data_IF_856400847009
#
_entry.id   IF_856400847009
#
_cell.length_a   1.000
_cell.length_b   1.000
_cell.length_c   1.000
_cell.angle_alpha   90.00
_cell.angle_beta   90.00
_cell.angle_gamma   90.00
#
_symmetry.space_group_name_H-M   'P 1'
#
loop_
_entity.id
_entity.type
_entity.pdbx_description
1 polymer ?
#
# COMPACT_ATOMS: atom_id res chain seq x y z
N UNK A 1 21.46 -32.62 47.28
CA UNK A 1 22.83 -32.28 47.40
C UNK A 1 23.40 -31.61 46.24
N UNK A 2 23.97 -30.11 46.76
CA UNK A 2 25.46 -29.95 46.11
C UNK A 2 25.64 -30.55 44.92
N UNK A 3 26.04 -28.88 44.15
CA UNK A 3 26.66 -28.02 44.78
C UNK A 3 26.86 -26.59 43.50
N UNK A 4 26.56 -25.45 44.23
CA UNK A 4 27.45 -24.16 43.64
C UNK A 4 27.85 -23.81 41.85
N UNK A 5 27.82 -22.45 42.03
CA UNK A 5 27.54 -20.82 42.73
C UNK A 5 28.42 -20.24 41.67
N UNK A 6 27.22 -19.39 41.00
CA UNK A 6 27.53 -18.00 40.34
C UNK A 6 28.64 -17.31 40.60
N UNK A 7 29.24 -16.76 39.22
CA UNK A 7 30.35 -15.76 39.26
C UNK A 7 30.12 -15.25 37.73
N UNK A 8 29.84 -13.49 37.66
CA UNK A 8 29.75 -12.39 37.35
C UNK A 8 30.36 -12.66 35.57
N UNK A 9 29.58 -11.78 34.43
CA UNK A 9 29.82 -10.62 33.57
C UNK A 9 31.47 -10.63 33.23
N UNK A 10 30.92 -11.08 31.84
CA UNK A 10 32.19 -10.60 30.75
C UNK A 10 31.03 -9.90 29.75
N UNK A 11 31.11 -8.22 29.19
CA UNK A 11 30.82 -8.21 28.39
C UNK A 11 32.41 -8.10 27.53
N UNK A 12 31.65 -8.70 26.17
CA UNK A 12 33.09 -8.09 24.86
C UNK A 12 32.47 -7.96 23.84
N UNK A 13 32.37 -6.39 23.77
CA UNK A 13 32.12 -6.04 22.44
C UNK A 13 33.26 -5.97 21.55
N UNK A 14 32.73 -6.43 20.40
CA UNK A 14 33.21 -6.10 18.84
C UNK A 14 31.71 -6.53 17.67
N UNK A 15 31.29 -5.75 17.84
CA UNK A 15 31.93 -4.71 16.02
C UNK A 15 32.32 -5.44 14.93
N UNK A 16 30.82 -5.83 13.89
CA UNK A 16 31.01 -6.05 12.88
C UNK A 16 29.94 -4.96 11.96
N UNK A 17 29.99 -4.64 11.82
CA UNK A 17 28.96 -3.20 11.06
C UNK A 17 28.96 -3.32 9.52
N UNK A 18 28.59 -3.66 9.10
CA UNK A 18 28.36 -3.36 7.22
C UNK A 18 28.16 -4.53 6.61
N UNK A 19 27.55 -5.00 5.51
CA UNK A 19 26.66 -3.80 4.70
C UNK A 19 25.34 -4.76 4.38
N UNK A 20 24.43 -4.14 4.73
CA UNK A 20 22.89 -4.60 4.09
C UNK A 20 22.24 -3.20 3.43
N UNK A 21 22.58 -3.01 2.12
CA UNK A 21 22.93 -1.69 1.38
C UNK A 21 21.30 -2.46 1.08
N UNK A 22 20.07 -1.54 1.75
CA UNK A 22 18.90 -2.04 0.93
C UNK A 22 18.46 -0.62 1.49
N UNK A 23 18.40 0.52 0.55
CA UNK A 23 18.33 2.01 1.01
C UNK A 23 18.40 2.79 -0.09
N UNK A 24 17.45 2.49 -1.14
CA UNK A 24 17.35 3.53 -2.08
C UNK A 24 16.08 3.57 -2.33
N UNK A 25 14.72 2.88 -2.23
CA UNK A 25 13.22 2.57 -2.16
C UNK A 25 12.88 3.54 -0.89
N UNK A 26 13.14 3.08 0.09
CA UNK A 26 12.60 3.76 1.33
C UNK A 26 13.04 5.44 1.52
N UNK A 27 13.86 6.05 1.19
CA UNK A 27 14.54 7.05 0.80
C UNK A 27 13.93 7.74 0.17
N UNK A 28 13.26 7.43 -1.02
CA UNK A 28 12.46 8.34 -2.20
C UNK A 28 11.22 8.15 -1.68
N UNK A 29 10.25 6.87 -1.04
CA UNK A 29 9.14 7.26 -0.32
C UNK A 29 9.35 7.94 0.92
N UNK A 30 9.78 8.44 1.29
CA UNK A 30 10.65 9.30 2.91
C UNK A 30 10.48 10.64 2.00
N UNK A 31 11.36 11.18 1.31
CA UNK A 31 11.28 11.89 0.63
C UNK A 31 10.27 12.94 -0.33
N UNK A 32 9.41 12.06 -0.73
CA UNK A 32 7.95 12.69 -1.35
C UNK A 32 6.68 13.28 -0.75
N UNK A 33 6.94 12.07 0.73
CA UNK A 33 5.99 12.16 2.00
C UNK A 33 6.46 13.16 2.53
N UNK A 34 7.52 13.65 2.47
CA UNK A 34 7.90 15.34 3.19
C UNK A 34 7.61 16.30 2.44
N UNK A 35 7.87 16.28 0.89
CA UNK A 35 7.34 17.22 0.11
C UNK A 35 5.86 17.44 -0.51
N UNK A 36 4.93 16.64 -0.03
CA UNK A 36 3.74 16.56 0.08
C UNK A 36 3.18 17.03 1.30
N UNK A 37 3.85 17.21 2.44
CA UNK A 37 3.81 17.82 3.32
C UNK A 37 4.13 19.21 3.88
N UNK A 38 5.00 19.60 3.13
CA UNK A 38 5.81 20.84 2.83
C UNK A 38 3.80 22.13 2.85
N UNK A 39 4.48 23.22 3.39
CA UNK A 39 3.85 24.52 3.31
C UNK A 39 3.55 25.04 2.18
N UNK A 40 4.41 25.14 1.59
CA UNK A 40 4.70 25.81 0.14
C UNK A 40 3.60 24.95 -0.95
N UNK A 41 2.74 25.29 -1.47
CA UNK A 41 2.18 24.46 -2.60
C UNK A 41 2.60 24.19 -3.44
N UNK A 42 3.98 24.75 -4.09
CA UNK A 42 4.95 24.85 -5.06
C UNK A 42 5.64 22.82 -4.96
N UNK A 43 6.30 22.83 -3.70
CA UNK A 43 7.16 21.57 -3.59
C UNK A 43 5.75 21.04 -3.54
N UNK A 44 4.51 20.47 -3.04
CA UNK A 44 3.63 20.01 -2.77
C UNK A 44 3.01 19.39 -4.43
N UNK A 45 3.08 20.11 -5.05
CA UNK A 45 2.72 19.62 -6.11
C UNK A 45 3.44 19.05 -7.29
N UNK A 46 4.98 19.55 -7.25
CA UNK A 46 6.19 18.86 -7.97
C UNK A 46 6.74 17.43 -6.87
N UNK A 47 6.10 17.26 -5.87
CA UNK A 47 5.81 15.80 -5.59
C UNK A 47 4.93 14.93 -6.13
N UNK A 48 3.41 15.92 -5.79
CA UNK A 48 2.45 14.78 -6.61
C UNK A 48 2.86 14.77 -8.26
N UNK A 49 3.83 15.13 -9.29
CA UNK A 49 3.80 15.22 -10.25
C UNK A 49 4.92 14.12 -10.39
N UNK A 50 6.04 14.36 -9.74
CA UNK A 50 6.92 13.24 -10.03
C UNK A 50 6.40 12.05 -9.17
N UNK A 51 5.43 11.55 -8.03
CA UNK A 51 4.69 10.15 -7.82
C UNK A 51 3.91 9.74 -8.77
N UNK A 52 3.16 10.80 -9.51
CA UNK A 52 2.43 10.52 -10.56
C UNK A 52 3.07 9.98 -12.26
N UNK A 53 4.13 10.57 -12.44
CA UNK A 53 4.97 10.23 -13.43
C UNK A 53 5.99 8.73 -13.11
N UNK A 54 6.47 8.34 -12.02
CA UNK A 54 7.51 7.87 -11.61
C UNK A 54 6.48 6.38 -11.03
N UNK A 55 5.20 6.58 -11.31
CA UNK A 55 4.66 5.36 -11.07
C UNK A 55 4.30 5.06 -9.33
N UNK A 56 4.37 5.84 -8.56
CA UNK A 56 5.05 5.66 -7.16
C UNK A 56 3.75 5.34 -6.37
N UNK A 57 3.38 3.77 -6.48
CA UNK A 57 1.89 3.57 -5.79
C UNK A 57 1.66 3.02 -4.71
N UNK A 58 3.15 3.18 -3.75
CA UNK A 58 2.76 3.17 -2.11
C UNK A 58 2.15 4.57 -1.54
N UNK A 59 2.49 5.28 -2.35
CA UNK A 59 1.76 6.50 -1.94
C UNK A 59 0.76 7.60 -2.77
N UNK A 60 -0.33 6.14 -2.73
CA UNK A 60 -1.58 6.66 -3.19
C UNK A 60 -2.65 7.12 -2.16
N UNK A 61 -2.23 6.87 -0.78
CA UNK A 61 -2.79 6.99 0.36
C UNK A 61 -2.66 8.27 0.76
N UNK A 62 -1.18 8.80 0.30
CA UNK A 62 -1.27 10.42 0.86
C UNK A 62 -1.50 10.98 -0.59
N UNK A 63 -1.44 10.57 -1.17
CA UNK A 63 -2.60 11.55 -2.76
C UNK A 63 -3.78 11.76 -2.65
N UNK A 64 -4.12 10.94 -1.85
CA UNK A 64 -5.85 10.77 -1.50
C UNK A 64 -6.34 12.04 -0.69
N UNK A 65 -5.34 12.02 0.43
CA UNK A 65 -5.42 12.70 1.35
C UNK A 65 -5.08 14.69 1.11
N UNK A 66 -4.17 14.77 -0.02
CA UNK A 66 -3.62 15.95 -0.84
C UNK A 66 -5.39 16.36 -1.75
N UNK A 67 -6.56 15.16 -2.24
CA UNK A 67 -8.17 16.01 -2.50
C UNK A 67 -8.12 16.87 -1.63
N UNK A 68 -8.41 16.70 -0.25
CA UNK A 68 -8.60 17.91 0.55
C UNK A 68 -7.87 18.92 0.90
N UNK A 69 -6.75 19.52 -0.20
CA UNK A 69 -5.77 20.13 0.12
C UNK A 69 -6.42 21.70 -0.10
N UNK A 70 -6.36 22.89 0.76
CA UNK A 70 -6.47 24.15 0.28
C UNK A 70 -6.24 24.70 -0.46
N UNK A 71 -5.53 24.44 -1.35
CA UNK A 71 -5.13 24.88 -2.77
C UNK A 71 -5.75 24.45 -4.04
N UNK A 72 -6.14 25.13 -4.80
CA UNK A 72 -7.29 24.45 -5.66
C UNK A 72 -6.15 23.50 -6.94
N UNK A 73 -4.81 24.41 -7.05
CA UNK A 73 -4.08 23.59 -7.95
C UNK A 73 -3.05 22.15 -7.34
N UNK A 74 -2.92 22.53 -6.10
CA UNK A 74 -2.75 20.91 -5.40
C UNK A 74 -3.76 19.71 -5.61
N UNK A 75 -5.01 20.43 -5.41
CA UNK A 75 -6.21 19.59 -5.47
C UNK A 75 -6.54 18.81 -7.37
N UNK A 76 -6.00 19.37 -7.98
CA UNK A 76 -5.81 19.56 -9.52
C UNK A 76 -4.96 18.44 -9.61
N UNK A 77 -3.52 18.64 -9.70
CA UNK A 77 -2.90 18.04 -9.81
C UNK A 77 -2.80 16.49 -8.69
N UNK A 78 -3.00 16.82 -7.48
CA UNK A 78 -3.57 15.02 -7.12
C UNK A 78 -4.86 14.83 -8.11
N UNK A 79 -5.68 14.92 -8.00
CA UNK A 79 -6.91 13.82 -8.73
C UNK A 79 -6.31 13.07 -10.22
N UNK A 80 -5.49 14.05 -11.06
CA UNK A 80 -4.69 14.03 -12.47
C UNK A 80 -3.71 12.93 -12.27
N UNK A 81 -2.97 13.09 -11.03
CA UNK A 81 -1.97 11.48 -10.73
C UNK A 81 -2.47 10.29 -10.35
N UNK A 82 -3.70 10.69 -9.49
CA UNK A 82 -4.90 9.63 -9.22
C UNK A 82 -5.10 8.90 -10.15
N UNK A 83 -5.82 9.19 -11.17
CA UNK A 83 -6.25 9.03 -12.50
C UNK A 83 -4.89 8.28 -13.05
N UNK A 84 -3.90 8.71 -13.39
CA UNK A 84 -3.10 8.29 -14.12
C UNK A 84 -2.56 6.97 -13.11
N UNK A 85 -2.15 6.47 -12.06
CA UNK A 85 -1.84 5.80 -11.28
C UNK A 85 -2.87 4.66 -10.97
N UNK A 86 -4.20 4.97 -10.88
CA UNK A 86 -5.30 4.13 -10.42
C UNK A 86 -6.44 3.37 -12.34
N UNK A 87 -6.26 4.31 -13.11
CA UNK A 87 -7.45 4.67 -14.13
C UNK A 87 -8.79 4.81 -13.77
N UNK A 88 -8.78 5.55 -12.13
CA UNK A 88 -9.89 5.87 -10.85
C UNK A 88 -9.97 7.45 -10.97
N UNK A 89 -10.80 8.46 -11.39
CA UNK A 89 -11.52 9.27 -10.89
C UNK A 89 -12.74 9.82 -9.55
N UNK A 90 -13.37 8.47 -9.68
CA UNK A 90 -14.55 8.60 -8.90
C UNK A 90 -15.42 9.88 -8.75
N UNK A 91 -15.70 10.37 -9.89
CA UNK A 91 -16.27 11.58 -9.95
C UNK A 91 -15.41 13.09 -9.34
N UNK A 92 -14.93 13.08 -9.19
CA UNK A 92 -13.88 14.17 -8.28
C UNK A 92 -13.37 15.26 -8.85
N UNK A 93 -14.00 16.46 -8.76
CA UNK A 93 -14.14 17.58 -9.68
C UNK A 93 -13.52 18.38 -8.74
N UNK A 94 -11.90 19.22 -8.64
CA UNK A 94 -11.29 19.80 -8.21
C UNK A 94 -11.82 21.44 -7.37
N UNK A 95 -12.25 21.97 -8.89
CA UNK A 95 -13.19 22.78 -8.15
C UNK A 95 -14.53 22.84 -7.72
N UNK A 96 -15.16 21.71 -7.36
CA UNK A 96 -16.48 21.52 -6.76
C UNK A 96 -16.62 21.97 -5.44
N UNK A 97 -17.57 22.13 -5.05
CA UNK A 97 -17.72 22.60 -3.00
C UNK A 97 -17.08 21.36 -2.60
N UNK A 98 -16.51 21.61 -1.58
CA UNK A 98 -16.11 20.60 -0.45
C UNK A 98 -16.77 19.99 0.15
N UNK A 99 -18.48 19.78 0.00
CA UNK A 99 -19.23 18.65 0.47
C UNK A 99 -19.37 17.67 -0.77
N UNK A 100 -19.37 17.86 -2.09
CA UNK A 100 -18.92 17.17 -3.48
C UNK A 100 -17.99 16.51 -3.74
N UNK A 101 -16.72 17.09 -3.49
CA UNK A 101 -15.19 16.39 -3.05
C UNK A 101 -15.79 15.40 -2.22
N UNK A 102 -15.92 15.91 -0.85
CA UNK A 102 -16.06 15.01 0.31
C UNK A 102 -16.32 13.44 -0.35
N UNK A 103 -17.79 13.49 -1.09
CA UNK A 103 -18.37 12.37 -1.43
C UNK A 103 -17.15 11.36 -2.19
N UNK A 104 -17.09 12.12 -3.19
CA UNK A 104 -15.71 11.46 -3.76
C UNK A 104 -14.54 10.87 -2.86
N UNK A 105 -13.85 11.42 -2.31
CA UNK A 105 -12.87 11.54 -1.11
C UNK A 105 -12.81 10.08 -0.70
N UNK A 106 -14.19 10.03 -0.34
CA UNK A 106 -15.03 8.65 0.57
C UNK A 106 -14.96 7.66 -0.36
N UNK A 107 -15.48 7.40 -1.53
CA UNK A 107 -15.09 6.88 -2.49
C UNK A 107 -13.64 6.27 -2.52
N UNK A 108 -12.53 7.15 -2.86
CA UNK A 108 -11.40 6.78 -2.91
C UNK A 108 -10.92 6.14 -1.57
N UNK A 109 -11.23 6.60 -0.44
CA UNK A 109 -10.80 5.71 0.84
C UNK A 109 -11.36 4.24 1.05
N UNK A 110 -12.31 4.52 0.16
CA UNK A 110 -12.91 2.76 0.36
C UNK A 110 -12.64 2.09 -0.71
N UNK A 111 -12.24 2.52 -1.79
CA UNK A 111 -11.69 1.76 -2.95
C UNK A 111 -10.33 1.55 -2.56
N UNK A 112 -8.89 2.60 -1.44
CA UNK A 112 -7.46 1.58 -1.37
C UNK A 112 -7.70 0.90 -0.08
N UNK A 113 -9.22 0.99 0.85
CA UNK A 113 -9.00 0.02 1.95
C UNK A 113 -9.34 -1.47 1.41
N UNK A 114 -10.29 -1.43 0.22
CA UNK A 114 -10.45 -2.87 -0.74
C UNK A 114 -9.19 -3.45 -1.40
N UNK A 115 -8.46 -2.73 -1.81
CA UNK A 115 -6.83 -3.42 -2.05
C UNK A 115 -5.93 -3.71 -1.33
N UNK A 116 -6.14 -3.20 -0.36
CA UNK A 116 -5.39 -3.72 0.99
C UNK A 116 -5.32 -5.07 1.23
N UNK A 117 -7.26 -5.02 1.64
CA UNK A 117 -7.90 -6.62 1.99
C UNK A 117 -7.38 -7.51 1.03
N UNK A 118 -7.40 -7.26 -0.59
CA UNK A 118 -7.01 -8.19 -1.36
C UNK A 118 -5.79 -8.67 -1.40
N UNK A 119 -4.42 -8.06 -0.91
CA UNK A 119 -3.22 -7.79 -0.80
C UNK A 119 -3.03 -8.74 0.49
N UNK A 120 -3.89 -8.63 0.95
CA UNK A 120 -3.69 -9.85 2.56
C UNK A 120 -4.11 -10.64 2.01
N UNK A 121 -4.94 -11.36 1.58
CA UNK A 121 -5.95 -13.05 1.41
C UNK A 121 -4.76 -13.66 0.09
N UNK A 122 -3.97 -13.17 -0.63
CA UNK A 122 -3.12 -14.18 -1.69
C UNK A 122 -2.06 -14.85 -1.16
N UNK A 123 -1.91 -14.78 0.48
CA UNK A 123 -1.18 -15.80 0.98
C UNK A 123 -1.93 -17.17 1.60
N UNK A 124 -3.10 -16.99 1.71
CA UNK A 124 -3.32 -18.77 2.47
C UNK A 124 -4.39 -19.06 1.32
N UNK A 125 -4.02 -19.24 -0.28
CA UNK A 125 -4.99 -19.97 -0.49
C UNK A 125 -4.65 -20.55 -1.76
N UNK A 126 -3.57 -21.92 -1.72
CA UNK A 126 -3.38 -23.04 -2.67
C UNK A 126 -4.21 -23.76 -2.58
N UNK A 127 -5.15 -24.43 -3.13
CA UNK A 127 -5.69 -25.91 -2.97
C UNK A 127 -5.13 -26.86 -2.95
N UNK A 128 -5.41 -27.72 -1.98
CA UNK A 128 -4.75 -28.73 -1.85
C UNK A 128 -5.50 -29.66 -2.82
N UNK A 129 -4.58 -29.90 -3.77
CA UNK A 129 -4.68 -31.08 -4.93
C UNK A 129 -4.51 -31.97 -4.53
N UNK A 130 -4.74 -32.85 -3.83
CA UNK A 130 -4.09 -34.51 -3.66
C UNK A 130 -5.15 -35.46 -4.96
N UNK A 131 -4.36 -35.83 -6.06
CA UNK A 131 -4.92 -36.59 -6.77
C UNK A 131 -4.79 -38.28 -6.19
N UNK A 132 -5.93 -38.83 -6.32
CA UNK A 132 -6.24 -40.26 -5.99
C UNK A 132 -6.95 -40.86 -7.37
N UNK A 133 -5.84 -42.16 -7.95
CA UNK A 133 -6.43 -42.60 -9.37
C UNK A 133 -7.89 -43.07 -9.36
N UNK A 134 -8.18 -43.56 -10.87
CA UNK A 134 -9.68 -43.61 -11.11
C UNK A 134 -10.09 -45.10 -11.27
N UNK A 135 -11.00 -44.86 -11.56
CA UNK A 135 -11.96 -46.20 -12.27
C UNK A 135 -12.84 -47.16 -10.96
N UNK A 136 -14.11 -47.37 -11.04
CA UNK A 136 -15.30 -47.77 -12.04
C UNK A 136 -16.44 -48.26 -11.12
N UNK A 137 -17.44 -48.41 -11.98
CA UNK A 137 -18.66 -47.97 -13.26
C UNK A 137 -20.06 -47.94 -12.44
N UNK A 138 -21.03 -47.08 -12.89
CA UNK A 138 -22.28 -46.94 -12.41
C UNK A 138 -23.21 -47.81 -12.36
N UNK A 139 -24.13 -48.02 -10.84
CA UNK A 139 -25.10 -49.04 -10.97
C UNK A 139 -26.19 -48.45 -11.19
N UNK A 140 -26.25 -49.01 -12.60
CA UNK A 140 -27.74 -49.07 -13.31
C UNK A 140 -28.74 -50.15 -12.42
N UNK A 141 -29.24 -49.99 -11.84
CA UNK A 141 -30.60 -50.62 -11.95
C UNK A 141 -31.71 -50.14 -12.60
N UNK A 142 -31.75 -50.65 -13.90
CA UNK A 142 -33.55 -50.64 -14.28
C UNK A 142 -34.40 -51.35 -13.36
N UNK A 143 -35.68 -50.60 -13.61
CA UNK A 143 -37.40 -51.30 -13.86
C UNK A 143 -37.26 -52.50 -13.03
N UNK A 144 -38.77 -52.10 -12.41
CA UNK A 144 -39.56 -53.15 -11.49
C UNK A 144 -40.62 -52.21 -11.05
#
# INVERSE_FOLDING_TARGET
MCERRLRLAIIVLSAGFGLFAGSGCANRVDALSRQLESKDPTQRIHAIHTIGNDEVGELIPALVDRLDDDDPAVRLYTIVALEKLTGERFGYEYAADRLKRQVAVSNWRRYIGQRARESDTDDDDYPEVTNAPPANPPDTQSAG
#
